data_IF_417289765241
#
_entry.id   IF_417289765241
#
_cell.length_a   1.000
_cell.length_b   1.000
_cell.length_c   1.000
_cell.angle_alpha   90.00
_cell.angle_beta   90.00
_cell.angle_gamma   90.00
#
_symmetry.space_group_name_H-M   'P 1'
#
loop_
_entity.id
_entity.type
_entity.pdbx_description
1 polymer ?
#
# COMPACT_ATOMS: atom_id res chain seq x y z
N UNK A 1 10.98 16.62 -1.98
CA UNK A 1 9.89 15.51 -1.41
C UNK A 1 8.45 15.94 -0.96
N UNK A 2 8.52 16.90 -0.56
CA UNK A 2 7.32 17.72 0.36
C UNK A 2 6.60 18.60 -0.73
N UNK A 3 6.18 18.04 -2.29
CA UNK A 3 5.09 18.96 -2.70
C UNK A 3 3.80 18.74 -2.63
N UNK A 4 2.78 19.33 -2.97
CA UNK A 4 1.09 19.09 -3.00
C UNK A 4 0.87 17.65 -4.14
N UNK A 5 1.88 17.70 -5.02
CA UNK A 5 1.60 17.00 -6.09
C UNK A 5 1.99 15.65 -5.39
N UNK A 6 3.32 15.34 -4.96
CA UNK A 6 3.68 14.09 -3.69
C UNK A 6 2.89 13.53 -2.95
N UNK A 7 2.22 14.83 -2.13
CA UNK A 7 0.92 14.37 -1.07
C UNK A 7 -0.27 13.84 -2.17
N UNK A 8 -0.52 14.34 -3.10
CA UNK A 8 -1.67 13.99 -3.68
C UNK A 8 -1.27 12.32 -4.09
N UNK A 9 0.11 12.30 -4.83
CA UNK A 9 0.55 10.66 -5.10
C UNK A 9 0.29 9.72 -3.68
N UNK A 10 0.80 10.12 -2.84
CA UNK A 10 0.41 9.13 -1.77
C UNK A 10 -0.50 9.63 -1.19
N UNK A 11 -1.83 10.35 -1.61
CA UNK A 11 -3.29 9.54 -0.89
C UNK A 11 -3.54 8.89 -1.83
N UNK A 12 -3.27 8.97 -3.04
CA UNK A 12 -3.73 7.65 -4.00
C UNK A 12 -3.43 6.29 -3.78
N UNK A 13 -1.92 6.04 -3.14
CA UNK A 13 -1.68 4.70 -2.32
C UNK A 13 -2.85 4.52 -0.88
N UNK A 14 -3.50 5.64 -0.15
CA UNK A 14 -4.20 5.04 0.53
C UNK A 14 -6.28 5.07 0.16
N UNK A 15 -6.27 5.59 -1.09
CA UNK A 15 -7.48 5.27 -1.40
C UNK A 15 -7.90 3.95 -2.07
N UNK A 16 -6.63 3.76 -3.34
CA UNK A 16 -6.29 2.48 -3.85
C UNK A 16 -6.63 1.43 -3.11
N UNK A 17 -5.91 1.70 -1.21
CA UNK A 17 -5.93 0.23 -0.28
C UNK A 17 -7.13 0.37 0.21
N UNK A 18 -8.08 0.90 0.05
CA UNK A 18 -9.36 1.02 0.91
C UNK A 18 -10.06 0.08 -0.05
N UNK A 19 -10.13 0.32 -1.65
CA UNK A 19 -10.96 0.12 -2.61
C UNK A 19 -10.27 -1.49 -2.94
N UNK A 20 -8.76 -1.93 -2.61
CA UNK A 20 -8.20 -3.53 -2.80
C UNK A 20 -8.58 -4.16 -1.49
N UNK A 21 -8.83 -3.29 0.02
CA UNK A 21 -9.31 -4.15 0.81
C UNK A 21 -11.39 -4.52 0.87
N UNK A 22 -11.85 -3.43 0.34
CA UNK A 22 -13.30 -3.49 -0.09
C UNK A 22 -13.29 -5.21 -1.10
N UNK A 23 -12.85 -4.91 -1.80
CA UNK A 23 -12.57 -5.94 -3.05
C UNK A 23 -11.60 -7.86 -2.42
N UNK A 24 -11.14 -7.31 -1.46
CA UNK A 24 -10.73 -8.85 -0.70
C UNK A 24 -11.51 -9.10 0.34
N UNK A 25 -11.92 -8.47 1.14
CA UNK A 25 -12.89 -8.49 2.19
C UNK A 25 -14.28 -8.85 2.02
N UNK A 26 -14.81 -9.19 0.78
CA UNK A 26 -16.22 -9.02 0.14
C UNK A 26 -16.91 -8.24 -0.02
N UNK A 27 -16.59 -7.38 0.17
CA UNK A 27 -17.75 -6.48 0.12
C UNK A 27 -17.81 -6.02 1.98
N UNK A 28 -16.85 -6.40 2.86
CA UNK A 28 -17.35 -6.34 4.25
C UNK A 28 -17.46 -4.53 4.53
N UNK A 29 -18.37 -4.10 4.71
CA UNK A 29 -18.59 -2.19 4.83
C UNK A 29 -18.02 -2.52 6.71
N UNK A 30 -17.39 -2.92 7.32
CA UNK A 30 -16.91 -2.56 8.92
C UNK A 30 -15.80 -2.48 8.57
N UNK A 31 -15.33 -3.79 8.01
CA UNK A 31 -13.61 -3.64 7.64
C UNK A 31 -13.06 -2.57 6.65
N UNK A 32 -13.98 -2.33 5.73
CA UNK A 32 -13.89 -1.08 4.91
C UNK A 32 -13.47 0.33 5.39
N UNK A 33 -14.49 0.47 6.58
CA UNK A 33 -15.23 2.00 7.34
C UNK A 33 -13.47 1.74 8.45
N UNK A 34 -13.02 0.74 9.24
CA UNK A 34 -12.08 0.85 9.70
C UNK A 34 -10.51 0.94 9.39
N UNK A 35 -10.33 0.47 7.67
CA UNK A 35 -9.26 0.65 6.71
C UNK A 35 -9.74 2.22 6.54
N UNK A 36 -10.79 2.76 6.26
CA UNK A 36 -10.54 3.97 5.01
C UNK A 36 -10.56 4.99 6.72
N UNK A 37 -11.10 4.99 7.94
CA UNK A 37 -10.65 5.43 9.33
C UNK A 37 -9.09 5.81 9.44
N UNK A 38 -8.45 4.87 9.22
CA UNK A 38 -7.07 4.62 9.30
C UNK A 38 -6.38 5.62 8.19
N UNK A 39 -6.43 5.13 7.19
CA UNK A 39 -6.22 5.55 5.93
C UNK A 39 -6.36 7.54 5.76
N UNK A 40 -7.41 8.04 5.85
CA UNK A 40 -7.82 8.89 6.48
C UNK A 40 -7.02 9.82 7.37
N UNK A 41 -7.00 9.21 8.54
CA UNK A 41 -6.20 9.72 9.52
C UNK A 41 -4.50 10.05 9.26
N UNK A 42 -3.97 8.61 8.20
CA UNK A 42 -2.40 8.90 7.81
C UNK A 42 -2.54 10.00 6.48
N UNK A 43 -3.63 10.09 5.15
CA UNK A 43 -3.74 11.14 4.52
C UNK A 43 -3.71 12.56 5.51
N UNK A 44 -4.44 13.18 6.51
CA UNK A 44 -4.40 14.04 7.13
C UNK A 44 -3.16 14.32 7.92
N UNK A 45 -2.62 13.22 8.64
CA UNK A 45 -0.70 13.59 8.56
C UNK A 45 -0.19 14.08 7.72
N UNK A 46 -0.28 13.44 6.60
CA UNK A 46 0.35 13.67 5.33
C UNK A 46 0.54 15.06 5.30
N UNK A 47 -0.82 15.53 4.72
CA UNK A 47 -0.96 16.94 4.48
C UNK A 47 -0.66 17.82 5.30
N UNK A 48 -0.87 17.78 6.38
CA UNK A 48 -0.60 18.67 7.55
C UNK A 48 0.30 18.78 8.52
N UNK A 49 0.90 17.64 8.29
CA UNK A 49 2.48 17.34 8.83
C UNK A 49 3.45 17.08 8.17
N UNK A 50 3.71 17.19 6.59
CA UNK A 50 4.35 16.46 5.93
C UNK A 50 5.88 17.54 5.90
N UNK A 51 5.49 18.65 6.46
CA UNK A 51 6.93 19.14 6.49
C UNK A 51 7.56 18.98 8.08
N UNK A 52 7.15 18.46 9.09
CA UNK A 52 7.98 18.57 10.21
C UNK A 52 7.98 17.02 10.48
N UNK A 53 7.23 16.00 10.48
CA UNK A 53 7.43 14.83 10.17
C UNK A 53 8.72 14.09 9.53
N UNK A 54 9.63 13.11 10.01
CA UNK A 54 10.53 12.68 9.41
C UNK A 54 9.63 11.71 7.95
N UNK A 55 10.68 11.31 7.49
CA UNK A 55 10.28 10.78 6.26
C UNK A 55 9.69 9.08 6.35
N UNK A 56 10.24 8.59 7.12
CA UNK A 56 10.21 7.22 7.75
C UNK A 56 8.63 6.99 8.23
N UNK A 57 8.67 7.72 8.80
CA UNK A 57 6.76 7.73 9.23
C UNK A 57 5.93 7.62 8.47
N UNK A 58 5.78 8.33 7.71
CA UNK A 58 4.83 8.08 6.74
C UNK A 58 5.08 7.23 5.84
N UNK A 59 6.30 6.42 5.74
CA UNK A 59 6.44 5.15 4.71
C UNK A 59 6.01 4.48 6.00
N UNK A 60 6.18 4.20 6.83
CA UNK A 60 5.45 3.33 7.87
C UNK A 60 4.58 2.92 7.80
N UNK A 61 3.31 4.25 7.77
CA UNK A 61 2.15 4.49 7.69
C UNK A 61 1.29 3.73 6.52
N UNK A 62 2.42 4.06 5.78
CA UNK A 62 1.61 3.74 4.12
C UNK A 62 2.09 1.89 4.05
N UNK A 63 3.11 1.20 4.57
CA UNK A 63 2.92 0.16 5.09
C UNK A 63 2.06 -0.59 5.41
N UNK A 64 1.03 0.14 6.35
CA UNK A 64 0.42 -0.21 7.86
C UNK A 64 -0.37 -0.61 6.10
N UNK A 65 -0.67 0.26 5.69
CA UNK A 65 -1.97 0.68 4.85
C UNK A 65 -1.94 -0.69 3.69
N UNK A 66 -0.65 -1.03 3.81
CA UNK A 66 -0.90 -1.92 2.32
C UNK A 66 -0.84 -3.17 2.55
N UNK A 67 -0.46 -3.19 4.24
CA UNK A 67 -0.43 -4.81 4.74
C UNK A 67 -1.90 -5.14 5.21
N UNK A 68 -2.63 -4.09 5.65
CA UNK A 68 -3.83 -4.21 6.41
C UNK A 68 -5.09 -4.40 4.96
N UNK A 69 -5.06 -3.53 4.37
CA UNK A 69 -5.54 -4.35 2.77
C UNK A 69 -5.87 -5.89 2.67
N UNK A 70 -4.62 -6.71 2.78
CA UNK A 70 -4.57 -8.17 2.52
C UNK A 70 -5.04 -8.94 3.84
N UNK A 71 -5.15 -7.91 5.13
CA UNK A 71 -5.43 -8.58 5.90
C UNK A 71 -6.99 -10.02 5.89
N UNK A 72 -7.78 -9.88 5.29
CA UNK A 72 -8.99 -10.32 4.81
C UNK A 72 -8.23 -11.42 3.74
N UNK A 73 -7.61 -11.91 3.33
CA UNK A 73 -6.78 -13.11 2.50
C UNK A 73 -6.17 -13.81 3.49
N UNK A 74 -5.73 -13.19 4.64
CA UNK A 74 -4.97 -14.21 5.54
C UNK A 74 -6.19 -14.42 6.37
N UNK A 75 -7.41 -13.61 7.23
CA UNK A 75 -8.57 -14.03 7.66
C UNK A 75 -9.36 -14.94 7.18
N UNK A 76 -8.96 -15.39 5.54
CA UNK A 76 -9.56 -16.53 5.00
C UNK A 76 -8.98 -17.34 4.82
N UNK A 77 -7.73 -17.68 5.46
CA UNK A 77 -7.24 -19.03 5.02
C UNK A 77 -5.99 -18.95 4.07
N UNK A 78 -6.21 -18.33 3.48
CA UNK A 78 -4.62 -18.41 1.90
C UNK A 78 -3.69 -17.48 2.46
N UNK A 79 -3.31 -18.56 3.61
CA UNK A 79 -1.78 -17.94 3.33
C UNK A 79 -0.63 -18.32 2.24
N UNK A 80 -0.77 -18.98 1.59
CA UNK A 80 0.50 -19.03 0.23
C UNK A 80 0.50 -17.71 -0.77
N UNK A 81 -1.19 -17.38 -0.63
CA UNK A 81 -1.79 -15.97 -1.40
C UNK A 81 -0.85 -14.99 -0.87
N UNK A 82 -1.32 -14.51 0.56
CA UNK A 82 -1.19 -13.48 1.12
C UNK A 82 0.84 -13.84 1.43
N UNK A 83 1.45 -15.06 1.55
CA UNK A 83 2.58 -14.54 1.90
C UNK A 83 3.13 -14.34 0.19
N UNK A 84 2.58 -14.53 -0.89
CA UNK A 84 3.11 -14.27 -2.62
C UNK A 84 3.35 -13.03 -2.46
N UNK A 85 1.83 -12.10 -1.85
CA UNK A 85 2.36 -10.69 -1.51
C UNK A 85 3.13 -10.03 -1.01
N UNK A 86 3.16 -10.28 0.08
CA UNK A 86 4.03 -9.97 1.29
C UNK A 86 5.57 -10.34 0.69
N UNK A 87 5.44 -11.15 0.11
CA UNK A 87 7.17 -11.30 -1.16
C UNK A 87 7.19 -10.43 -2.20
N UNK A 88 6.58 -10.34 -3.01
CA UNK A 88 6.29 -9.09 -4.00
C UNK A 88 6.60 -7.77 -4.03
N UNK A 89 5.49 -7.63 -2.50
CA UNK A 89 5.52 -5.85 -1.88
C UNK A 89 6.71 -5.72 -1.12
N UNK A 90 7.51 -6.99 -0.75
CA UNK A 90 9.07 -6.67 0.20
C UNK A 90 9.59 -5.87 -1.13
N UNK A 91 9.64 -7.56 -1.60
CA UNK A 91 10.89 -6.68 -2.85
C UNK A 91 10.65 -5.98 -3.74
N UNK A 92 9.29 -5.27 -3.89
CA UNK A 92 8.85 -3.86 -4.45
C UNK A 92 9.66 -2.59 -3.60
N UNK A 93 9.44 -2.93 -2.34
CA UNK A 93 9.89 -2.13 -1.37
C UNK A 93 11.66 -1.78 -1.59
N UNK A 94 11.98 -3.11 -1.34
CA UNK A 94 13.93 -3.16 -2.03
C UNK A 94 14.11 -2.41 -2.89
N UNK A 95 13.03 -2.34 -4.03
CA UNK A 95 13.97 -2.24 -5.31
C UNK A 95 13.70 -0.52 -5.47
N UNK A 96 12.67 -0.08 -4.58
CA UNK A 96 12.28 1.59 -4.34
C UNK A 96 13.42 1.75 -3.32
N UNK A 97 13.78 1.32 -2.62
CA UNK A 97 15.08 1.78 -0.82
C UNK A 97 16.04 1.69 -1.83
N UNK A 98 16.54 1.09 -2.99
CA UNK A 98 17.70 0.66 -3.68
C UNK A 98 17.54 1.88 -4.75
N UNK A 99 16.43 2.55 -5.32
CA UNK A 99 16.63 3.73 -6.46
C UNK A 99 18.04 4.29 -6.82
N UNK A 100 18.39 5.10 -5.65
CA UNK A 100 19.75 5.53 -5.60
C UNK A 100 21.01 4.76 -6.75
N UNK A 101 20.73 3.62 -5.98
CA UNK A 101 21.91 2.44 -6.14
C UNK A 101 21.58 2.61 -7.65
N UNK A 102 20.13 1.68 -8.31
CA UNK A 102 19.82 1.35 -9.50
C UNK A 102 19.31 2.70 -10.42
N UNK A 103 20.34 3.92 -9.87
CA UNK A 103 20.36 5.30 -10.86
C UNK A 103 18.77 5.53 -11.50
N UNK A 104 18.06 5.86 -10.18
CA UNK A 104 16.55 5.61 -10.94
C UNK A 104 15.46 4.93 -11.11
N UNK A 105 16.07 3.43 -11.90
CA UNK A 105 15.36 2.44 -12.40
C UNK A 105 14.73 1.85 -11.09
N UNK A 106 14.88 1.75 -9.45
CA UNK A 106 14.20 1.23 -8.42
C UNK A 106 12.66 1.20 -8.53
N UNK A 107 12.35 2.34 -8.68
CA UNK A 107 10.86 3.46 -8.87
C UNK A 107 10.02 2.41 -9.87
N UNK A 108 10.21 3.02 -10.70
CA UNK A 108 9.46 2.11 -12.11
C UNK A 108 9.68 0.22 -11.97
N UNK A 109 10.81 -0.28 -11.70
CA UNK A 109 10.58 -1.52 -11.62
C UNK A 109 9.76 -2.35 -10.25
N UNK A 110 10.08 -1.34 -9.17
CA UNK A 110 9.07 -1.65 -8.26
C UNK A 110 7.30 -1.43 -8.63
N UNK A 111 7.19 -0.89 -9.53
CA UNK A 111 5.84 -0.93 -9.75
C UNK A 111 5.63 -1.77 -11.58
N UNK A 112 6.28 -2.07 -12.08
CA UNK A 112 6.54 -3.33 -12.58
C UNK A 112 6.14 -4.54 -12.08
N UNK A 113 6.70 -4.89 -10.82
CA UNK A 113 6.97 -5.54 -9.95
C UNK A 113 5.27 -5.90 -9.65
N UNK A 114 4.85 -4.69 -8.94
CA UNK A 114 2.88 -4.79 -8.45
C UNK A 114 1.95 -5.27 -9.11
N UNK A 115 2.29 -5.42 -10.83
CA UNK A 115 1.47 -6.23 -11.90
C UNK A 115 1.55 -7.35 -11.47
N UNK A 116 2.06 -8.12 -11.24
CA UNK A 116 1.75 -10.00 -11.08
C UNK A 116 0.95 -9.93 -9.82
N UNK A 117 1.57 -8.88 -8.94
CA UNK A 117 1.18 -8.82 -7.20
C UNK A 117 -0.48 -8.30 -7.48
N UNK A 118 -0.91 -7.68 -8.35
CA UNK A 118 -2.29 -6.98 -8.24
C UNK A 118 -3.36 -7.91 -8.95
N UNK A 119 -2.87 -8.91 -10.38
CA UNK A 119 -2.84 -9.92 -11.09
C UNK A 119 -3.78 -10.80 -10.06
N UNK A 120 -2.79 -11.18 -8.91
CA UNK A 120 -3.32 -12.57 -7.82
C UNK A 120 -4.13 -11.98 -7.37
N UNK A 121 -4.63 -10.37 -6.59
CA UNK A 121 -5.76 -10.11 -6.13
C UNK A 121 -7.08 -9.80 -6.71
N UNK A 122 -6.91 -10.38 -7.75
CA UNK A 122 -8.07 -9.92 -9.12
C UNK A 122 -8.26 -11.58 -8.69
N UNK A 123 -7.43 -12.83 -9.03
CA UNK A 123 -7.90 -14.40 -8.80
C UNK A 123 -8.77 -14.23 -7.37
N UNK A 124 -7.76 -13.55 -6.48
CA UNK A 124 -8.15 -13.65 -5.07
C UNK A 124 -9.44 -13.47 -4.67
N UNK A 125 -10.06 -12.23 -5.15
CA UNK A 125 -11.32 -11.48 -5.02
C UNK A 125 -12.96 -12.22 -5.53
N UNK A 126 -12.21 -13.25 -6.60
CA UNK A 126 -13.43 -14.08 -6.77
C UNK A 126 -14.03 -15.40 -6.22
#
# INVERSE_FOLDING_TARGET
DVTPWRCMDQTFVYIVTVAEGWALSHGSVAFTMAQAIWNAYAIFRLWHYARVEARHWRFIRMGIGLFANKLPVLLDGDWWLWLRFSFISVIGGALFALDPILAGWGHPLMHVLLVPGQWLLVVASR
#
